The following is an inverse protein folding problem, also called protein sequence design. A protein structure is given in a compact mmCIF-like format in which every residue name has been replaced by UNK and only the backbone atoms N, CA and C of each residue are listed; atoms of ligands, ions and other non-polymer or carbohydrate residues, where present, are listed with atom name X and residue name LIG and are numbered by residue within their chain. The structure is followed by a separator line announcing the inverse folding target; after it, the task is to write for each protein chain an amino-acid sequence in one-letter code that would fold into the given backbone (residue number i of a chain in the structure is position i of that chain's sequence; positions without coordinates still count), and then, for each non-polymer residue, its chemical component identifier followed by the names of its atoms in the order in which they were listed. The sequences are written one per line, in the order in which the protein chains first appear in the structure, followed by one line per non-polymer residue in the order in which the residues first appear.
data_IF_026036485734
#
_entry.id   IF_026036485734
#
_cell.length_a   1.000
_cell.length_b   1.000
_cell.length_c   1.000
_cell.angle_alpha   90.00
_cell.angle_beta   90.00
_cell.angle_gamma   90.00
#
_symmetry.space_group_name_H-M   'P 1'
#
loop_
_entity.id
_entity.type
_entity.pdbx_description
1 polymer ?
#
# COMPACT_ATOMS: atom_id res chain seq x y z
N UNK A 1 -2.36 -31.05 8.82
CA UNK A 1 -3.59 -30.18 9.90
C UNK A 1 -4.40 -29.04 8.66
N UNK A 2 -5.52 -29.19 8.71
CA UNK A 2 -6.16 -28.16 7.90
C UNK A 2 -5.87 -27.07 7.49
N UNK A 3 -4.83 -26.55 8.44
CA UNK A 3 -4.62 -25.23 8.37
C UNK A 3 -3.16 -25.52 7.07
N UNK A 4 -2.49 -25.93 6.91
CA UNK A 4 -1.59 -25.94 6.28
C UNK A 4 -1.90 -26.58 5.22
N UNK A 5 -2.63 -27.77 4.86
CA UNK A 5 -3.44 -28.10 3.94
C UNK A 5 -4.17 -27.44 3.14
N UNK A 6 -4.66 -25.90 3.84
CA UNK A 6 -5.79 -24.69 3.34
C UNK A 6 -4.61 -23.79 2.95
N UNK A 7 -3.74 -23.81 3.70
CA UNK A 7 -2.50 -22.57 2.80
C UNK A 7 -1.34 -23.70 1.11
N UNK A 8 -1.40 -24.72 1.95
CA UNK A 8 -0.72 -25.78 0.79
C UNK A 8 -1.87 -25.75 -0.71
N UNK A 9 -3.07 -25.87 -0.57
CA UNK A 9 -4.27 -25.36 -1.24
C UNK A 9 -3.89 -23.88 -2.09
N UNK A 10 -4.20 -23.21 -1.09
CA UNK A 10 -4.01 -21.76 -1.55
C UNK A 10 -2.82 -21.64 -2.36
N UNK A 11 -1.73 -22.15 -1.86
CA UNK A 11 -0.69 -22.18 -3.37
C UNK A 11 -0.81 -22.87 -4.10
N UNK A 12 -1.59 -24.06 -4.71
CA UNK A 12 -1.68 -24.84 -5.53
C UNK A 12 -2.97 -24.53 -6.11
N UNK A 13 -3.70 -23.46 -5.78
CA UNK A 13 -5.15 -23.68 -6.34
C UNK A 13 -4.72 -23.33 -8.52
N UNK A 14 -4.89 -24.65 -8.86
CA UNK A 14 -5.08 -24.15 -10.10
C UNK A 14 -6.76 -23.43 -10.31
N UNK A 15 -6.82 -22.49 -10.58
CA UNK A 15 -7.98 -21.89 -10.98
C UNK A 15 -8.20 -22.45 -12.76
N UNK A 16 -9.08 -23.40 -12.56
CA UNK A 16 -9.46 -23.22 -13.78
C UNK A 16 -9.57 -22.29 -15.26
N UNK A 17 -8.59 -21.27 -15.13
CA UNK A 17 -8.78 -20.39 -15.90
C UNK A 17 -7.94 -20.87 -17.40
N UNK A 18 -8.24 -20.77 -18.75
CA UNK A 18 -7.87 -20.94 -19.58
C UNK A 18 -6.01 -20.20 -20.11
N UNK A 19 -5.33 -21.13 -20.96
CA UNK A 19 -4.17 -19.85 -20.75
C UNK A 19 -4.05 -18.93 -21.12
N UNK A 20 -3.43 -18.10 -20.41
CA UNK A 20 -2.72 -16.58 -20.54
C UNK A 20 -2.63 -16.57 -22.66
N UNK A 21 -3.64 -15.87 -23.00
CA UNK A 21 -2.88 -15.14 -24.19
C UNK A 21 -1.76 -14.50 -24.26
N UNK A 22 -1.01 -14.14 -24.47
CA UNK A 22 -0.32 -12.79 -24.85
C UNK A 22 -0.50 -11.62 -25.10
N UNK A 23 -1.04 -10.67 -24.18
CA UNK A 23 -1.40 -9.49 -24.77
C UNK A 23 -0.52 -8.66 -25.89
N UNK A 24 -1.15 -8.68 -27.06
CA UNK A 24 -0.30 -8.00 -28.46
C UNK A 24 -0.53 -6.68 -28.16
N UNK A 25 -0.74 -5.67 -27.15
CA UNK A 25 -0.55 -3.98 -27.02
C UNK A 25 0.35 -4.13 -26.21
N UNK A 26 1.66 -3.41 -26.85
CA UNK A 26 2.93 -2.59 -26.30
C UNK A 26 2.55 -1.60 -25.45
N UNK A 27 2.35 -2.19 -23.64
CA UNK A 27 2.29 -0.60 -23.28
C UNK A 27 3.53 -0.45 -22.45
N UNK A 28 4.07 0.75 -22.76
CA UNK A 28 4.92 1.46 -22.28
C UNK A 28 6.16 0.89 -20.87
N UNK A 29 5.37 -0.04 -19.86
CA UNK A 29 6.09 -0.29 -18.69
C UNK A 29 6.85 -1.80 -18.99
N UNK A 30 6.29 -2.52 -20.03
CA UNK A 30 6.79 -3.64 -20.57
C UNK A 30 8.31 -3.44 -21.02
N UNK A 31 8.63 -2.50 -21.48
CA UNK A 31 9.97 -1.68 -22.13
C UNK A 31 10.24 -0.42 -21.40
N UNK A 32 10.16 -0.41 -19.95
CA UNK A 32 10.31 0.71 -19.09
C UNK A 32 11.67 0.21 -18.22
N UNK A 33 12.68 0.58 -18.27
CA UNK A 33 13.83 0.63 -17.34
C UNK A 33 13.51 1.70 -16.12
N UNK A 34 13.01 0.98 -15.13
CA UNK A 34 12.51 2.02 -14.20
C UNK A 34 13.79 1.61 -13.07
N UNK A 35 13.92 2.71 -12.18
CA UNK A 35 14.97 3.55 -11.05
C UNK A 35 14.00 4.07 -10.10
N UNK A 36 14.07 3.27 -9.03
CA UNK A 36 13.64 3.45 -7.78
C UNK A 36 14.35 5.06 -7.28
N UNK A 37 13.96 5.71 -6.29
CA UNK A 37 14.57 6.85 -5.75
C UNK A 37 14.18 6.56 -4.16
N UNK A 38 14.81 6.93 -3.27
CA UNK A 38 14.14 7.23 -2.17
C UNK A 38 14.81 8.77 -2.03
N UNK A 39 13.85 9.75 -1.77
CA UNK A 39 13.98 11.09 -2.25
C UNK A 39 15.04 11.88 -0.91
N UNK A 40 14.71 11.23 0.51
CA UNK A 40 15.66 11.96 1.67
C UNK A 40 17.12 11.75 1.29
N UNK A 41 17.63 10.64 0.72
CA UNK A 41 19.07 10.03 0.14
C UNK A 41 19.83 10.47 -0.92
N UNK A 42 19.08 11.08 -2.17
CA UNK A 42 19.14 10.95 -3.61
C UNK A 42 20.04 12.40 -3.96
N UNK A 43 19.20 13.35 -3.44
CA UNK A 43 19.86 14.46 -4.13
C UNK A 43 19.01 15.97 -3.00
N UNK A 44 19.80 16.49 -2.42
CA UNK A 44 19.94 18.02 -1.57
C UNK A 44 19.84 19.22 -2.62
N UNK A 45 18.52 19.55 -2.38
CA UNK A 45 18.38 20.47 -3.75
C UNK A 45 18.48 21.96 -2.79
N UNK A 46 18.33 22.10 -1.58
CA UNK A 46 18.54 23.08 -0.62
C UNK A 46 19.23 23.59 0.53
N UNK A 47 20.85 22.72 -0.04
CA UNK A 47 21.37 22.52 1.16
C UNK A 47 21.25 22.49 2.63
N UNK A 48 19.91 21.50 2.93
CA UNK A 48 19.49 21.32 4.55
C UNK A 48 20.26 20.30 4.89
N UNK A 49 20.79 19.22 4.03
CA UNK A 49 21.89 17.98 3.92
C UNK A 49 20.64 16.56 3.98
N UNK A 50 19.21 17.42 3.81
CA UNK A 50 17.92 16.43 3.33
C UNK A 50 17.92 16.47 1.26
N UNK A 51 17.65 15.06 0.99
CA UNK A 51 17.49 15.07 -0.60
C UNK A 51 15.83 15.32 -0.26
N UNK A 52 15.43 16.05 -1.68
CA UNK A 52 14.36 16.97 -1.72
C UNK A 52 13.80 16.30 -3.65
N UNK A 53 12.67 16.71 -4.08
CA UNK A 53 11.71 16.97 -4.84
C UNK A 53 12.78 17.85 -6.08
N UNK A 54 13.22 18.60 -5.35
CA UNK A 54 14.20 19.66 -6.44
C UNK A 54 15.66 19.29 -6.71
N UNK A 55 16.49 18.58 -5.56
CA UNK A 55 17.46 17.88 -6.17
C UNK A 55 17.07 16.35 -7.03
N UNK A 56 15.75 15.95 -6.90
CA UNK A 56 15.42 15.09 -8.15
C UNK A 56 15.43 15.64 -9.85
N UNK A 57 14.59 17.01 -9.88
CA UNK A 57 14.54 17.68 -10.72
C UNK A 57 15.57 17.77 -12.01
N UNK A 58 17.26 18.33 -10.68
CA UNK A 58 18.01 18.91 -11.11
C UNK A 58 18.96 17.74 -11.72
N UNK A 59 19.06 16.37 -11.49
CA UNK A 59 19.09 14.77 -11.78
C UNK A 59 18.64 14.32 -12.85
N UNK A 60 17.16 14.92 -13.27
CA UNK A 60 16.88 14.35 -14.81
C UNK A 60 17.38 14.51 -16.07
N UNK A 61 18.14 15.12 -16.27
CA UNK A 61 18.88 14.97 -17.45
C UNK A 61 20.07 13.77 -17.12
N UNK A 62 20.66 13.52 -16.03
CA UNK A 62 21.28 12.84 -15.55
C UNK A 62 20.88 11.11 -15.92
N UNK A 63 19.43 11.40 -15.28
CA UNK A 63 18.86 9.97 -15.30
C UNK A 63 18.21 9.64 -16.74
N UNK A 64 17.89 10.77 -17.26
CA UNK A 64 17.70 10.76 -19.33
C UNK A 64 18.67 10.08 -19.85
N UNK A 65 20.07 10.10 -19.85
CA UNK A 65 21.13 9.86 -19.98
C UNK A 65 21.34 8.71 -20.13
N UNK A 66 21.41 7.75 -18.82
CA UNK A 66 21.84 6.73 -18.09
C UNK A 66 20.40 6.14 -18.89
N UNK A 67 19.57 6.22 -19.29
CA UNK A 67 18.43 5.53 -20.01
C UNK A 67 17.28 4.74 -19.22
N UNK A 68 16.91 5.42 -18.37
CA UNK A 68 16.09 5.47 -17.22
C UNK A 68 14.66 5.96 -18.05
N UNK A 69 13.47 5.63 -18.15
CA UNK A 69 12.39 5.87 -18.60
C UNK A 69 11.45 5.97 -18.02
N UNK A 70 11.33 5.43 -16.21
CA UNK A 70 10.45 5.66 -15.63
C UNK A 70 11.03 5.71 -14.21
N UNK A 71 10.82 6.38 -13.08
CA UNK A 71 11.11 6.83 -11.59
C UNK A 71 9.89 6.36 -10.69
N UNK A 72 10.41 5.54 -10.39
CA UNK A 72 9.48 5.27 -8.87
C UNK A 72 9.90 5.91 -6.98
N UNK A 73 9.03 6.99 -6.89
CA UNK A 73 9.53 7.43 -6.18
C UNK A 73 9.01 6.94 -4.18
N UNK A 74 9.71 6.48 -3.48
CA UNK A 74 9.58 5.93 -1.99
C UNK A 74 8.34 6.82 -1.98
N UNK A 75 7.80 6.45 -0.56
CA UNK A 75 6.21 7.79 -0.27
C UNK A 75 7.12 9.13 -0.20
N UNK A 76 6.39 10.00 -0.61
CA UNK A 76 6.60 11.31 -0.45
C UNK A 76 5.33 12.46 -0.04
N UNK A 77 4.42 11.73 0.56
CA UNK A 77 3.27 11.87 1.24
C UNK A 77 3.80 12.46 2.88
N UNK A 78 2.24 13.69 2.60
CA UNK A 78 3.30 14.16 4.27
C UNK A 78 2.46 12.58 5.44
N UNK A 79 3.50 12.64 6.53
CA UNK A 79 4.18 12.17 7.23
C UNK A 79 4.83 12.46 8.89
N UNK A 80 4.37 11.77 10.07
CA UNK A 80 5.14 11.98 10.73
C UNK A 80 6.44 11.50 10.67
N UNK A 81 7.06 10.47 9.61
CA UNK A 81 8.05 9.93 9.77
C UNK A 81 8.43 8.68 10.80
N UNK A 82 7.86 7.81 10.98
CA UNK A 82 7.68 7.07 11.88
C UNK A 82 8.61 5.87 11.33
N UNK A 83 7.78 5.63 10.01
CA UNK A 83 8.57 4.13 8.83
C UNK A 83 8.61 5.11 7.89
N UNK A 84 9.97 6.07 7.59
CA UNK A 84 10.49 6.30 6.19
C UNK A 84 9.37 6.83 5.22
N UNK A 85 7.69 7.95 6.07
CA UNK A 85 6.94 7.55 5.30
C UNK A 85 5.78 6.75 4.56
N UNK A 86 5.99 5.42 5.34
CA UNK A 86 5.12 4.21 5.14
C UNK A 86 3.93 4.82 5.78
N UNK A 87 4.05 5.81 6.85
CA UNK A 87 2.93 6.27 7.95
C UNK A 87 2.35 7.18 7.16
N UNK A 88 1.37 7.35 6.73
CA UNK A 88 1.33 8.49 5.55
C UNK A 88 -0.09 9.79 7.13
N UNK A 89 0.28 10.35 6.64
CA UNK A 89 -0.87 11.13 7.68
C UNK A 89 -1.57 12.28 6.77
N UNK A 90 -1.30 13.10 5.48
CA UNK A 90 -2.16 13.50 4.28
C UNK A 90 -2.10 13.10 2.97
N UNK A 91 -2.78 11.96 2.34
CA UNK A 91 -2.21 11.86 1.09
C UNK A 91 -2.05 12.51 -0.08
N UNK A 92 -2.60 13.97 -0.12
CA UNK A 92 -2.75 14.75 -1.01
C UNK A 92 -2.08 16.03 -0.09
N UNK A 93 -0.74 15.82 0.47
CA UNK A 93 -0.42 16.96 0.88
C UNK A 93 1.73 16.59 0.80
N UNK A 94 2.51 16.81 0.18
CA UNK A 94 4.24 16.46 0.19
C UNK A 94 4.53 16.84 1.30
N UNK A 95 5.14 15.75 1.75
CA UNK A 95 6.09 15.78 3.13
C UNK A 95 6.92 16.85 3.05
N UNK A 96 7.01 18.33 4.32
CA UNK A 96 7.65 19.32 4.05
C UNK A 96 9.09 19.29 4.09
N UNK A 97 9.84 18.38 4.29
CA UNK A 97 11.17 18.49 4.08
C UNK A 97 11.46 17.57 2.45
N UNK A 98 10.59 17.28 1.93
CA UNK A 98 10.63 17.09 0.14
C UNK A 98 10.65 18.06 -0.59
N UNK A 99 9.84 19.25 -0.31
CA UNK A 99 8.97 20.12 -0.73
C UNK A 99 7.53 20.61 -0.61
N UNK A 100 7.18 21.08 -2.08
CA UNK A 100 5.51 21.62 -1.31
C UNK A 100 4.94 20.80 -3.00
N UNK A 101 3.40 20.75 -3.07
CA UNK A 101 2.93 20.90 -4.07
C UNK A 101 3.16 21.03 -5.59
N UNK A 102 3.69 22.29 -5.68
CA UNK A 102 4.27 22.83 -6.62
C UNK A 102 5.38 22.01 -7.18
N UNK A 103 6.16 21.56 -6.21
CA UNK A 103 7.55 21.08 -6.82
C UNK A 103 7.23 19.59 -7.05
N UNK A 104 6.08 18.71 -6.75
CA UNK A 104 5.89 17.87 -6.92
C UNK A 104 5.00 17.43 -8.37
N UNK A 105 4.12 18.83 -8.97
CA UNK A 105 3.95 19.16 -10.32
C UNK A 105 5.08 19.30 -11.31
N UNK A 106 5.74 20.11 -10.54
CA UNK A 106 7.18 20.30 -11.71
C UNK A 106 8.42 19.60 -11.70
N UNK A 107 7.78 18.28 -11.06
CA UNK A 107 8.62 17.44 -11.21
C UNK A 107 8.35 16.14 -12.32
N UNK A 108 6.76 16.08 -12.21
CA UNK A 108 5.92 15.26 -12.83
C UNK A 108 5.94 15.80 -14.68
N UNK A 109 5.63 17.29 -14.45
CA UNK A 109 5.80 18.03 -15.92
C UNK A 109 7.36 17.71 -16.37
N UNK A 110 8.14 17.81 -15.80
CA UNK A 110 9.56 17.86 -16.38
C UNK A 110 10.23 16.62 -16.63
N UNK A 111 9.32 15.41 -16.47
CA UNK A 111 9.71 13.87 -16.37
C UNK A 111 8.87 13.91 -17.95
N UNK A 112 7.77 14.56 -18.19
CA UNK A 112 7.16 14.43 -19.60
C UNK A 112 7.53 14.88 -20.48
N UNK A 113 8.39 16.25 -20.10
CA UNK A 113 9.08 16.76 -21.28
C UNK A 113 10.34 15.71 -21.82
N UNK A 114 10.62 14.89 -21.22
CA UNK A 114 11.95 13.81 -21.29
C UNK A 114 11.43 12.88 -22.06
N UNK A 115 9.76 12.52 -22.15
CA UNK A 115 8.97 11.01 -22.45
C UNK A 115 9.22 9.86 -21.21
N UNK A 116 9.35 10.74 -20.31
CA UNK A 116 10.08 9.71 -18.79
C UNK A 116 8.59 9.53 -17.86
N UNK A 117 7.99 8.62 -17.00
CA UNK A 117 7.43 8.23 -16.19
C UNK A 117 7.00 8.41 -14.69
N UNK A 118 6.55 8.75 -14.51
CA UNK A 118 6.60 8.79 -13.19
C UNK A 118 5.84 7.60 -12.26
N UNK A 119 5.63 6.69 -11.43
CA UNK A 119 5.62 5.39 -10.40
C UNK A 119 5.22 6.45 -9.00
N UNK A 120 4.47 6.37 -8.29
CA UNK A 120 3.99 7.28 -6.15
C UNK A 120 3.71 5.79 -5.98
N UNK A 121 4.79 6.00 -4.79
CA UNK A 121 4.47 4.67 -4.07
C UNK A 121 3.10 4.74 -3.09
N UNK A 122 2.05 4.34 -3.05
CA UNK A 122 0.45 4.12 -2.05
C UNK A 122 0.53 3.30 -1.28
N UNK A 123 0.43 3.81 -0.03
CA UNK A 123 0.44 2.60 1.06
C UNK A 123 -1.34 2.72 2.01
N UNK A 124 -1.97 2.04 1.43
CA UNK A 124 -3.33 1.84 1.62
C UNK A 124 -4.09 0.56 2.15
N UNK A 125 -3.02 -0.57 3.25
CA UNK A 125 -3.29 -1.10 3.99
C UNK A 125 -3.37 -0.48 5.52
N UNK A 126 -3.12 0.78 5.76
CA UNK A 126 -2.98 1.05 6.98
C UNK A 126 -2.26 2.84 6.45
N UNK A 127 -2.59 3.77 7.62
CA UNK A 127 -2.23 5.07 7.37
C UNK A 127 -1.44 5.17 8.78
N UNK A 128 -1.05 6.91 8.66
CA UNK A 128 -0.49 6.88 10.31
C UNK A 128 -1.61 6.89 11.61
N UNK A 129 -1.48 7.12 12.37
CA UNK A 129 -2.24 7.08 13.85
C UNK A 129 -2.95 8.62 13.94
N UNK A 130 -1.99 9.63 12.91
CA UNK A 130 -1.78 11.70 12.90
C UNK A 130 -3.09 11.47 11.51
N UNK A 131 -3.55 10.44 11.15
CA UNK A 131 -4.57 11.09 10.16
C UNK A 131 -5.30 11.45 10.71
N UNK A 132 -6.21 12.26 9.51
CA UNK A 132 -7.73 12.89 10.20
C UNK A 132 -8.70 11.93 10.67
N UNK A 133 -8.71 10.67 9.82
CA UNK A 133 -9.54 9.78 9.75
C UNK A 133 -9.38 8.85 10.84
N UNK A 134 -8.40 8.44 11.73
CA UNK A 134 -7.85 7.85 12.43
C UNK A 134 -8.33 8.79 14.12
N UNK A 135 -7.68 10.03 13.70
CA UNK A 135 -8.45 10.88 14.78
C UNK A 135 -9.66 11.25 14.69
N UNK A 136 -10.69 11.38 13.84
CA UNK A 136 -12.00 11.38 13.95
C UNK A 136 -11.86 9.16 14.52
N UNK A 137 -11.75 8.74 13.90
CA UNK A 137 -12.30 7.38 14.23
C UNK A 137 -12.11 7.02 16.02
N UNK A 138 -10.81 7.77 16.57
CA UNK A 138 -11.01 7.54 18.25
C UNK A 138 -12.41 8.30 18.79
N UNK A 139 -12.12 9.25 18.55
CA UNK A 139 -13.35 10.40 18.62
C UNK A 139 -14.54 10.30 18.56
N UNK A 140 -15.05 10.06 18.05
CA UNK A 140 -16.52 9.76 16.91
C UNK A 140 -16.44 8.08 16.51
N UNK A 141 -16.90 7.28 17.45
CA UNK A 141 -17.27 5.88 17.23
C UNK A 141 -18.34 5.41 16.31
N UNK A 142 -19.02 6.60 16.23
CA UNK A 142 -20.24 5.90 15.66
C UNK A 142 -20.13 7.60 14.21
N UNK A 143 -19.19 8.33 14.24
CA UNK A 143 -19.04 9.26 13.01
C UNK A 143 -19.00 8.79 12.05
N UNK A 144 -18.47 9.47 10.74
CA UNK A 144 -18.51 8.79 8.98
C UNK A 144 -16.92 8.02 9.07
N UNK A 145 -16.28 8.65 10.29
CA UNK A 145 -14.91 7.56 10.05
C UNK A 145 -14.86 6.78 11.35
N UNK A 146 -15.86 6.49 12.15
CA UNK A 146 -15.87 5.48 13.06
C UNK A 146 -15.55 4.26 13.06
N UNK A 147 -15.68 3.84 12.08
CA UNK A 147 -15.50 1.87 11.08
C UNK A 147 -14.52 2.10 10.29
N UNK A 148 -13.35 3.22 10.22
CA UNK A 148 -12.61 3.51 9.08
C UNK A 148 -11.20 1.93 9.21
N UNK A 149 -11.11 1.88 10.64
CA UNK A 149 -9.56 1.20 11.05
C UNK A 149 -10.94 -0.07 11.71
N UNK A 150 -9.50 -1.50 11.88
CA UNK A 150 -10.38 -2.68 12.79
C UNK A 150 -10.04 -2.05 13.89
N UNK A 151 -11.14 -2.39 14.38
CA UNK A 151 -11.93 -1.99 15.86
C UNK A 151 -12.52 -3.21 16.62
N UNK A 152 -11.81 -3.84 17.82
CA UNK A 152 -12.79 -4.78 17.98
C UNK A 152 -12.19 -4.53 19.76
N UNK A 153 -13.35 -5.27 20.53
CA UNK A 153 -13.66 -5.09 22.00
C UNK A 153 -12.48 -6.57 22.19
N UNK A 154 -11.56 -6.25 23.78
CA UNK A 154 -10.72 -6.83 24.10
C UNK A 154 -11.19 -8.73 24.76
N UNK A 155 -10.94 -9.63 24.78
CA UNK A 155 -11.04 -10.61 25.70
C UNK A 155 -11.09 -10.32 26.88
N UNK A 156 -12.08 -9.48 28.10
CA UNK A 156 -11.26 -8.86 29.42
C UNK A 156 -9.80 -8.23 29.19
N UNK A 157 -8.77 -8.33 29.47
CA UNK A 157 -8.01 -7.35 29.68
C UNK A 157 -6.96 -8.00 28.68
N UNK A 158 -7.02 -8.77 27.60
CA UNK A 158 -6.53 -9.66 26.64
C UNK A 158 -7.08 -8.78 25.24
N UNK A 159 -6.10 -8.83 24.59
CA UNK A 159 -6.17 -8.18 23.19
C UNK A 159 -7.56 -9.51 21.98
N UNK A 160 -8.09 -8.78 21.44
CA UNK A 160 -8.79 -9.43 20.33
C UNK A 160 -8.50 -11.21 20.21
N UNK A 161 -7.56 -10.97 19.49
CA UNK A 161 -6.61 -12.67 19.51
C UNK A 161 -4.86 -12.13 19.77
N UNK A 162 -4.47 -13.31 19.45
CA UNK A 162 -3.01 -13.72 19.33
C UNK A 162 -1.95 -13.03 18.21
N UNK A 163 -2.59 -11.96 17.41
CA UNK A 163 -1.94 -12.30 16.20
C UNK A 163 -0.69 -11.19 16.67
N UNK A 164 0.63 -11.30 16.34
CA UNK A 164 1.92 -10.24 16.65
C UNK A 164 1.85 -9.01 15.09
N UNK A 165 2.52 -8.02 15.52
CA UNK A 165 3.07 -7.04 14.15
C UNK A 165 4.12 -7.57 13.86
N UNK A 166 4.09 -7.49 12.57
CA UNK A 166 5.44 -7.16 11.94
C UNK A 166 6.89 -6.59 12.37
N UNK A 167 6.68 -5.66 13.18
CA UNK A 167 7.69 -4.76 14.28
C UNK A 167 7.67 -5.14 15.59
N UNK A 168 7.38 -6.26 16.40
CA UNK A 168 7.39 -7.11 17.25
C UNK A 168 6.15 -6.89 17.54
N UNK A 169 5.86 -7.30 19.06
CA UNK A 169 4.50 -7.21 20.05
C UNK A 169 3.34 -7.53 19.74
N UNK A 170 2.26 -7.31 20.08
CA UNK A 170 0.97 -7.68 19.80
C UNK A 170 0.47 -6.76 18.77
N UNK A 171 -0.27 -7.36 17.80
CA UNK A 171 -0.83 -6.58 16.43
C UNK A 171 -1.67 -5.90 17.19
N UNK A 172 -2.32 -5.79 18.20
CA UNK A 172 -3.52 -4.64 19.07
C UNK A 172 -3.20 -3.55 20.27
N UNK A 173 -3.35 -2.52 19.85
CA UNK A 173 -3.12 -1.47 20.47
C UNK A 173 -4.63 -1.24 21.25
N UNK A 174 -4.62 -0.70 22.33
CA UNK A 174 -5.41 -0.30 23.30
C UNK A 174 -6.17 0.68 23.15
N UNK A 175 -7.03 1.67 22.93
CA UNK A 175 -7.36 3.22 23.11
C UNK A 175 -8.40 3.26 24.53
N UNK A 176 -8.28 3.55 25.27
CA UNK A 176 -9.29 3.84 26.18
C UNK A 176 -10.23 4.54 26.50
N UNK A 177 -10.67 5.67 25.61
CA UNK A 177 -11.26 6.33 24.80
C UNK A 177 -12.47 5.66 23.95
N UNK A 178 -12.32 4.86 23.50
CA UNK A 178 -12.82 3.58 23.01
C UNK A 178 -13.40 2.39 23.56
N UNK A 179 -12.75 2.20 24.45
CA UNK A 179 -12.60 0.95 25.50
C UNK A 179 -12.51 0.13 24.12
N UNK A 180 -12.18 -0.37 23.12
CA UNK A 180 -11.84 -1.35 22.22
C UNK A 180 -9.95 -0.92 21.70
N UNK A 181 -10.07 -2.01 21.23
CA UNK A 181 -8.48 -2.34 20.05
C UNK A 181 -8.68 -1.46 18.86
N UNK A 182 -7.44 -1.09 18.14
CA UNK A 182 -7.22 -1.18 16.90
C UNK A 182 -6.28 -2.18 15.75
N UNK A 183 -6.54 -3.11 14.90
CA UNK A 183 -5.28 -3.63 14.26
C UNK A 183 -4.21 -2.47 13.94
N UNK A 184 -2.71 -2.91 14.22
CA UNK A 184 -1.95 -3.15 13.57
C UNK A 184 -0.93 -3.75 13.48
N UNK A 185 -0.55 -3.94 11.69
CA UNK A 185 0.04 -5.07 11.46
C UNK A 185 1.41 -4.62 11.53
N UNK A 186 2.27 -3.80 11.35
CA UNK A 186 3.25 -3.34 11.23
C UNK A 186 2.97 -2.24 12.92
N UNK A 187 3.69 -0.76 12.57
CA UNK A 187 4.20 -0.20 13.85
C UNK A 187 2.81 0.40 14.45
N UNK A 188 2.45 0.31 15.59
CA UNK A 188 1.28 1.00 16.62
C UNK A 188 1.04 2.34 15.86
N UNK A 189 2.12 2.96 15.29
CA UNK A 189 1.56 4.24 14.33
C UNK A 189 1.15 4.36 12.98
N UNK A 190 0.38 2.58 12.86
CA UNK A 190 -0.15 2.17 11.60
C UNK A 190 -1.14 1.73 11.70
N UNK A 191 -2.04 1.89 11.89
CA UNK A 191 -3.74 1.61 12.25
C UNK A 191 -4.15 0.59 10.68
N UNK A 192 -4.23 -0.33 10.97
CA UNK A 192 -4.54 -0.93 9.63
C UNK A 192 -6.27 -0.63 9.31
N UNK A 193 -6.28 -0.20 7.82
CA UNK A 193 -7.76 0.21 7.28
C UNK A 193 -8.47 -0.81 7.17
N UNK A 194 -9.77 -0.72 7.52
CA UNK A 194 -10.88 -1.46 7.11
C UNK A 194 -11.70 -1.97 5.98
N UNK A 195 -11.28 -2.62 5.10
CA UNK A 195 -11.49 -2.58 3.45
C UNK A 195 -12.65 -3.39 3.38
N UNK A 196 -13.70 -3.98 4.01
CA UNK A 196 -14.50 -4.23 4.40
C UNK A 196 -15.88 -3.38 4.00
N UNK A 197 -15.37 -1.58 4.80
CA UNK A 197 -16.36 -0.55 4.44
C UNK A 197 -16.02 0.40 3.17
N UNK A 198 -17.06 0.33 2.85
CA UNK A 198 -17.03 0.70 1.20
C UNK A 198 -16.62 2.15 1.08
N UNK A 199 -16.48 3.03 2.38
CA UNK A 199 -16.35 4.35 2.09
C UNK A 199 -14.68 4.72 2.52
N UNK A 200 -13.87 3.58 2.80
CA UNK A 200 -13.00 3.54 2.59
C UNK A 200 -12.27 2.67 1.66
N UNK A 201 -12.92 2.42 0.62
CA UNK A 201 -12.22 1.92 -0.80
C UNK A 201 -13.04 3.00 -1.98
N UNK A 202 -14.10 4.15 -1.57
CA UNK A 202 -14.57 5.31 -1.91
C UNK A 202 -13.51 6.28 -1.94
N UNK A 203 -12.80 6.35 -0.71
CA UNK A 203 -11.83 7.38 -0.49
C UNK A 203 -10.28 7.45 -1.14
N UNK A 204 -9.81 5.72 -1.11
CA UNK A 204 -8.98 5.45 -1.47
C UNK A 204 -8.78 5.77 -3.36
N UNK A 205 -9.86 5.26 -3.51
CA UNK A 205 -10.46 5.81 -4.82
C UNK A 205 -9.96 6.96 -5.18
N UNK A 206 -10.55 8.16 -4.58
CA UNK A 206 -10.83 9.30 -4.64
C UNK A 206 -9.02 9.73 -4.51
N UNK A 207 -7.97 8.96 -3.50
CA UNK A 207 -6.43 9.76 -3.52
C UNK A 207 -6.05 9.27 -4.83
N UNK A 208 -6.29 8.28 -5.48
CA UNK A 208 -5.49 7.70 -6.68
C UNK A 208 -5.82 8.67 -7.76
N UNK A 209 -7.56 9.30 -8.50
CA UNK A 209 -8.04 10.17 -8.68
C UNK A 209 -7.37 11.24 -8.75
N UNK A 210 -7.16 11.67 -7.60
CA UNK A 210 -5.93 13.19 -7.61
C UNK A 210 -4.61 13.32 -8.06
N UNK A 211 -4.17 11.87 -8.16
CA UNK A 211 -2.56 11.86 -8.39
C UNK A 211 -2.57 11.29 -9.76
N UNK A 212 -3.47 10.67 -10.59
CA UNK A 212 -3.59 10.93 -11.76
C UNK A 212 -4.14 12.07 -12.55
N UNK A 213 -5.17 12.64 -12.22
CA UNK A 213 -5.52 14.35 -12.59
C UNK A 213 -4.14 15.13 -12.18
N UNK A 214 -3.51 14.91 -11.64
CA UNK A 214 -1.48 15.62 -11.34
C UNK A 214 -1.00 15.46 -12.48
N UNK A 215 -1.27 13.63 -12.99
CA UNK A 215 -0.22 13.61 -14.19
C UNK A 215 0.51 12.35 -13.83
N UNK A 216 0.13 11.50 -12.84
CA UNK A 216 0.86 10.10 -12.10
C UNK A 216 1.00 9.39 -13.31
N UNK A 217 1.74 8.53 -13.76
CA UNK A 217 1.25 7.82 -14.44
C UNK A 217 1.40 6.07 -14.20
N UNK A 218 1.94 5.52 -13.01
CA UNK A 218 1.80 4.35 -12.26
C UNK A 218 1.91 4.92 -10.68
N UNK A 219 1.15 3.41 -10.09
CA UNK A 219 1.21 3.36 -8.35
C UNK A 219 1.88 1.61 -8.35
N UNK A 220 3.12 2.37 -7.33
CA UNK A 220 3.63 0.96 -6.44
C UNK A 220 2.70 0.84 -5.20
N UNK A 221 1.88 -0.48 -4.86
CA UNK A 221 0.93 -0.70 -4.19
C UNK A 221 1.85 -1.13 -2.86
N UNK A 222 2.00 -0.95 -1.80
CA UNK A 222 2.87 -1.00 -0.35
C UNK A 222 1.65 -1.98 0.06
N UNK A 223 2.64 -3.43 0.25
CA UNK A 223 1.96 -4.69 1.00
C UNK A 223 0.56 -4.90 0.44
N UNK A 224 -0.10 -4.63 -0.66
CA UNK A 224 -1.19 -4.91 -1.09
C UNK A 224 -2.13 -6.58 -0.95
N UNK A 225 -1.16 -7.27 -0.52
CA UNK A 225 -1.76 -8.52 -0.37
C UNK A 225 -2.56 -8.95 1.14
N UNK A 226 -2.42 -7.89 1.69
CA UNK A 226 -2.48 -7.56 3.41
C UNK A 226 -3.94 -7.04 3.42
N UNK A 227 -4.54 -6.30 2.19
CA UNK A 227 -5.37 -5.37 2.58
C UNK A 227 -6.97 -5.91 3.08
N UNK A 228 -7.15 -7.83 2.61
CA UNK A 228 -8.08 -7.99 2.79
C UNK A 228 -7.43 -9.15 4.29
N UNK A 229 -8.47 -8.95 4.98
CA UNK A 229 -8.52 -10.51 5.76
C UNK A 229 -9.40 -11.45 6.08
N UNK A 230 -9.29 -12.43 6.28
CA UNK A 230 -10.31 -13.71 6.07
C UNK A 230 -11.02 -13.77 7.49
N UNK A 231 -10.70 -13.64 8.43
CA UNK A 231 -11.29 -13.72 9.70
C UNK A 231 -10.26 -12.72 10.78
N UNK A 232 -10.64 -12.92 11.85
CA UNK A 232 -9.45 -12.17 13.30
C UNK A 232 -10.07 -12.77 14.52
N UNK A 233 -10.14 -14.36 13.86
CA UNK A 233 -10.01 -15.14 14.94
C UNK A 233 -7.94 -15.49 15.27
N UNK A 234 -8.24 -16.51 16.32
CA UNK A 234 -6.96 -16.67 17.02
C UNK A 234 -6.46 -17.35 15.76
N UNK A 235 -4.61 -17.05 15.34
CA UNK A 235 -3.86 -17.59 14.81
C UNK A 235 -3.29 -18.75 15.19
N UNK A 236 -2.57 -19.61 14.80
CA UNK A 236 -1.89 -21.35 14.64
C UNK A 236 -0.74 -20.82 15.06
N UNK A 237 -0.22 -21.00 16.34
CA UNK A 237 0.81 -20.80 17.41
C UNK A 237 1.97 -21.77 16.65
N UNK A 238 1.48 -22.94 16.11
CA UNK A 238 2.27 -23.27 14.61
C UNK A 238 3.25 -22.77 14.31
N UNK A 239 2.00 -22.36 13.23
CA UNK A 239 2.55 -21.44 11.51
C UNK A 239 3.30 -19.93 12.44
N UNK A 240 2.48 -19.74 13.53
CA UNK A 240 3.31 -18.19 14.06
C UNK A 240 5.21 -18.65 14.40
N UNK A 241 4.99 -20.00 15.14
CA UNK A 241 6.77 -20.32 15.23
C UNK A 241 7.18 -20.98 13.95
N UNK A 242 6.86 -21.29 12.99
CA UNK A 242 7.79 -21.39 11.92
C UNK A 242 7.81 -20.04 11.36
N UNK A 243 6.88 -19.35 10.84
CA UNK A 243 6.90 -18.36 9.87
C UNK A 243 7.71 -16.88 10.71
N UNK A 244 7.15 -16.96 11.95
CA UNK A 244 7.43 -15.93 12.67
C UNK A 244 6.48 -15.02 13.30
N UNK A 245 5.45 -15.45 12.44
CA UNK A 245 3.74 -14.16 12.59
C UNK A 245 2.80 -14.77 12.75
N UNK A 246 2.49 -14.82 13.96
CA UNK A 246 0.90 -15.53 14.23
C UNK A 246 -0.08 -14.79 13.51
N UNK A 247 -0.93 -15.66 13.00
CA UNK A 247 -2.12 -14.73 12.51
C UNK A 247 -2.12 -14.43 10.75
N UNK A 248 -0.81 -14.62 10.57
CA UNK A 248 -0.41 -14.57 8.84
C UNK A 248 -1.36 -14.70 7.97
N UNK A 249 -1.72 -16.36 8.33
CA UNK A 249 -3.10 -17.00 7.60
C UNK A 249 -4.60 -16.48 7.19
N UNK A 250 -4.27 -15.11 8.54
CA UNK A 250 -6.26 -14.72 8.67
C UNK A 250 -5.41 -13.49 7.56
N UNK A 251 -4.61 -12.76 7.14
CA UNK A 251 -4.47 -11.56 6.45
C UNK A 251 -3.33 -11.60 5.11
N UNK A 252 -2.75 -12.41 5.10
CA UNK A 252 -1.31 -13.01 4.28
C UNK A 252 -2.31 -13.06 2.83
N UNK A 253 -3.81 -13.05 2.34
CA UNK A 253 -4.22 -13.73 1.38
C UNK A 253 -5.39 -13.93 1.56
N UNK A 254 -6.25 -12.35 1.51
CA UNK A 254 -8.05 -12.52 2.50
C UNK A 254 -8.65 -12.91 1.13
N UNK A 255 -9.62 -13.40 1.10
CA UNK A 255 -10.94 -14.23 0.31
C UNK A 255 -11.50 -13.29 -0.55
N UNK A 256 -11.41 -11.85 -0.44
CA UNK A 256 -11.81 -10.71 -0.87
C UNK A 256 -10.98 -9.76 -1.47
N UNK A 257 -9.23 -10.31 -1.56
CA UNK A 257 -8.31 -9.46 -2.09
C UNK A 257 -8.65 -9.12 -3.40
N UNK A 258 -8.86 -10.44 -4.53
CA UNK A 258 -9.51 -9.93 -5.61
C UNK A 258 -10.48 -8.77 -6.14
N UNK A 259 -11.28 -9.08 -5.56
CA UNK A 259 -12.82 -8.21 -5.49
C UNK A 259 -12.06 -6.86 -5.37
N UNK A 260 -10.85 -6.54 -4.60
CA UNK A 260 -10.56 -4.81 -3.96
C UNK A 260 -9.81 -4.59 -5.37
N UNK A 261 -8.80 -5.52 -5.78
CA UNK A 261 -8.25 -5.25 -6.57
C UNK A 261 -9.07 -4.76 -7.91
N UNK A 262 -9.61 -5.48 -8.24
CA UNK A 262 -10.91 -5.43 -9.79
C UNK A 262 -11.59 -4.28 -9.29
N UNK A 263 -11.89 -4.03 -8.20
CA UNK A 263 -12.56 -2.72 -7.90
C UNK A 263 -11.50 -1.14 -7.85
N UNK A 264 -10.35 -1.12 -7.52
CA UNK A 264 -9.48 -0.30 -7.73
C UNK A 264 -9.26 -0.16 -9.29
N UNK A 265 -8.71 -1.25 -9.82
CA UNK A 265 -8.58 -0.75 -11.39
C UNK A 265 -9.22 -0.41 -12.16
N UNK A 266 -10.97 -0.67 -11.82
CA UNK A 266 -11.77 -0.63 -12.93
C UNK A 266 -12.35 0.69 -12.79
N UNK A 267 -12.61 1.30 -10.92
CA UNK A 267 -12.92 2.65 -10.73
C UNK A 267 -11.84 3.80 -10.67
N UNK A 268 -10.48 3.15 -10.38
CA UNK A 268 -9.09 4.28 -9.66
C UNK A 268 -8.06 4.37 -10.82
N UNK A 269 -7.91 3.42 -10.76
CA UNK A 269 -6.25 2.67 -11.81
C UNK A 269 -6.43 3.14 -13.37
N UNK A 270 -7.71 2.19 -13.56
CA UNK A 270 -7.80 2.57 -15.35
C UNK A 270 -7.09 1.93 -16.10
N UNK A 271 -6.30 3.16 -16.74
CA UNK A 271 -5.35 2.72 -17.68
C UNK A 271 -3.50 2.99 -16.97
N UNK A 272 -3.59 3.24 -16.01
CA UNK A 272 -2.49 3.65 -15.27
C UNK A 272 -1.52 2.41 -14.67
N UNK A 273 -0.60 2.87 -14.64
CA UNK A 273 0.50 1.07 -14.60
C UNK A 273 0.72 0.97 -12.60
N UNK A 274 0.39 -0.79 -12.51
CA UNK A 274 0.27 -0.65 -11.14
C UNK A 274 1.30 -2.24 -10.84
N UNK A 275 2.06 -1.99 -9.78
CA UNK A 275 3.03 -2.51 -9.34
C UNK A 275 2.76 -3.12 -8.07
N UNK A 276 2.30 -4.43 -7.81
CA UNK A 276 1.71 -4.71 -6.34
C UNK A 276 3.42 -5.42 -5.38
N UNK A 277 3.75 -4.56 -4.45
CA UNK A 277 4.04 -5.24 -3.02
C UNK A 277 3.28 -6.70 -2.76
N UNK A 278 3.61 -7.80 -3.12
CA UNK A 278 3.02 -9.47 -2.44
C UNK A 278 3.76 -10.35 -1.67
N UNK A 279 4.55 -9.67 -0.45
CA UNK A 279 5.25 -10.71 0.03
C UNK A 279 5.13 -11.88 0.55
N UNK A 280 5.21 -12.75 0.04
CA UNK A 280 5.48 -14.51 0.67
C UNK A 280 4.25 -15.01 -0.37
N UNK A 281 4.03 -14.02 -1.45
CA UNK A 281 3.11 -14.55 -2.71
C UNK A 281 4.25 -15.48 -3.35
N UNK A 282 3.70 -16.59 -4.35
CA UNK A 282 4.38 -17.85 -5.13
C UNK A 282 4.03 -17.35 -6.12
N UNK A 283 4.50 -17.81 -6.82
CA UNK A 283 4.50 -17.83 -9.07
C UNK A 283 3.35 -17.46 -9.06
N UNK A 284 2.39 -19.11 -8.81
CA UNK A 284 0.61 -18.68 -9.36
C UNK A 284 -0.34 -17.31 -8.51
N UNK A 285 0.20 -17.47 -7.47
CA UNK A 285 -0.71 -16.66 -6.86
C UNK A 285 -0.56 -14.93 -7.94
N UNK A 286 1.11 -14.33 -8.22
CA UNK A 286 1.19 -13.37 -8.64
C UNK A 286 0.96 -13.71 -10.07
N UNK A 287 0.72 -14.65 -10.75
CA UNK A 287 0.25 -14.79 -12.47
C UNK A 287 -0.94 -14.87 -11.90
N UNK A 288 -1.99 -14.61 -11.20
CA UNK A 288 -3.48 -14.24 -10.73
C UNK A 288 -3.52 -12.96 -10.81
N UNK A 289 -2.89 -12.29 -10.03
CA UNK A 289 -3.00 -10.89 -9.53
C UNK A 289 -2.47 -10.51 -10.65
N UNK A 290 -1.86 -10.32 -11.26
CA UNK A 290 -1.24 -9.40 -12.68
C UNK A 290 -1.78 -10.41 -14.39
N UNK A 291 -2.82 -11.40 -14.25
CA UNK A 291 -3.36 -11.64 -14.88
C UNK A 291 -4.43 -10.78 -16.23
N UNK A 292 -4.01 -9.96 -16.88
CA UNK A 292 -4.71 -9.31 -18.22
C UNK A 292 -6.66 -9.38 -18.05
N UNK A 293 -6.89 -10.32 -17.80
CA UNK A 293 -8.33 -10.73 -17.86
C UNK A 293 -9.18 -10.24 -16.79
N UNK A 294 -8.33 -10.91 -15.50
CA UNK A 294 -8.89 -10.09 -14.58
C UNK A 294 -8.61 -8.68 -14.00
N UNK A 295 -8.52 -7.58 -14.54
CA UNK A 295 -8.26 -6.40 -14.55
C UNK A 295 -7.64 -6.05 -12.86
N UNK A 296 -6.62 -6.60 -12.40
CA UNK A 296 -6.28 -5.96 -11.29
C UNK A 296 -4.73 -5.94 -11.26
N UNK A 297 -3.87 -6.10 -11.24
CA UNK A 297 -2.60 -5.60 -11.09
C UNK A 297 -1.71 -5.62 -12.89
N UNK A 298 -0.79 -4.74 -13.11
CA UNK A 298 -0.01 -4.97 -14.05
C UNK A 298 1.33 -5.88 -14.61
#
# INVERSE_FOLDING_TARGET
DPVIDGMIDLFNQEDGTKPLQPSNTAYWWKEAIVYQIYPHSFKDGNNDGIGDLRGIIEKLDYLHELGVTALWLSPIFDSPNDDNGYDVRDYRAIMTEFGTMADAEELISELHKRDMRIILDIVVNHTSDEHEWFIDSVKNPQGPHGDYYIWRRGKGVLPPNNWNSFFSGPAWEKVDERDEYYLHLFSKKQPDLNWENPAVRDDVCGIIDFWREKGVDGFRLDVINYISKTSLEDGSELLGKLLQFTGIEHYFYGNRLHEYLHELRTRAFKDAFTVGETPGTGLEMNKLLTADEREELN
#
